data_IF_435955259729
#
_entry.id   IF_435955259729
#
_cell.length_a   1.000
_cell.length_b   1.000
_cell.length_c   1.000
_cell.angle_alpha   90.00
_cell.angle_beta   90.00
_cell.angle_gamma   90.00
#
_symmetry.space_group_name_H-M   'P 1'
#
loop_
_entity.id
_entity.type
_entity.pdbx_description
1 polymer ?
#
# COMPACT_ATOMS: atom_id res chain seq x y z
N UNK A 1 -17.50 -11.37 -1.56
CA UNK A 1 -16.85 -10.66 -3.03
C UNK A 1 -16.80 -9.70 -3.45
N UNK A 2 -18.55 -8.69 -3.64
CA UNK A 2 -18.51 -7.10 -4.13
C UNK A 2 -17.74 -6.46 -2.99
N UNK A 3 -18.10 -6.91 -1.75
CA UNK A 3 -17.59 -5.84 -0.65
C UNK A 3 -16.26 -5.67 -0.41
N UNK A 4 -15.31 -7.01 -0.76
CA UNK A 4 -13.93 -7.25 -0.13
C UNK A 4 -13.86 -5.78 -1.45
N UNK A 5 -13.65 -6.12 -3.25
CA UNK A 5 -13.17 -5.46 -3.96
C UNK A 5 -13.35 -3.69 -3.69
N UNK A 6 -14.98 -3.22 -2.83
CA UNK A 6 -14.43 -1.88 -3.08
C UNK A 6 -13.88 -1.71 -1.30
N UNK A 7 -13.99 -2.41 -0.40
CA UNK A 7 -13.04 -1.80 0.81
C UNK A 7 -11.42 -2.01 0.31
N UNK A 8 -11.41 -2.72 -0.96
CA UNK A 8 -10.23 -2.69 -1.40
C UNK A 8 -9.79 -1.45 -2.41
N UNK A 9 -10.02 -1.17 -3.11
CA UNK A 9 -10.15 0.18 -3.67
C UNK A 9 -10.13 1.21 -2.60
N UNK A 10 -11.26 1.83 -1.77
CA UNK A 10 -11.48 2.64 -1.40
C UNK A 10 -10.36 2.52 -0.62
N UNK A 11 -9.60 1.95 0.21
CA UNK A 11 -8.51 1.46 1.01
C UNK A 11 -6.82 1.85 0.32
N UNK A 12 -6.76 2.21 -0.90
CA UNK A 12 -5.59 2.15 -2.05
C UNK A 12 -5.94 3.82 -2.25
N UNK A 13 -7.39 4.28 -2.36
CA UNK A 13 -7.47 5.81 -2.94
C UNK A 13 -6.76 6.38 -1.26
N UNK A 14 -7.65 5.93 -0.15
CA UNK A 14 -7.26 6.36 1.31
C UNK A 14 -5.33 6.46 1.39
N UNK A 15 -4.29 5.69 0.98
CA UNK A 15 -3.17 5.12 1.18
C UNK A 15 -2.75 6.11 0.11
N UNK A 16 -3.02 6.24 -1.00
CA UNK A 16 -2.95 7.37 -2.10
C UNK A 16 -3.03 8.79 -1.49
N UNK A 17 -4.02 9.25 -0.95
CA UNK A 17 -4.21 10.88 -0.12
C UNK A 17 -3.19 10.82 0.89
N UNK A 18 -2.77 10.02 1.17
CA UNK A 18 -1.85 10.07 2.63
C UNK A 18 -0.23 10.27 2.31
N UNK A 19 -0.24 9.89 1.24
CA UNK A 19 0.97 9.93 0.50
C UNK A 19 1.30 11.70 -0.29
N UNK A 20 -0.27 11.98 -0.56
CA UNK A 20 0.26 13.12 -1.00
C UNK A 20 0.06 14.04 -0.01
N UNK A 21 -1.07 13.65 1.28
CA UNK A 21 -0.58 14.86 2.09
C UNK A 21 0.64 15.04 2.72
N UNK A 22 1.61 13.74 3.10
CA UNK A 22 2.85 13.75 3.54
C UNK A 22 3.80 15.02 3.06
N UNK A 23 3.87 14.73 1.40
CA UNK A 23 4.14 15.71 0.56
C UNK A 23 4.04 16.99 0.44
N UNK A 24 3.09 17.60 0.51
CA UNK A 24 2.39 18.88 1.10
C UNK A 24 2.85 19.18 2.65
N UNK A 25 2.93 18.38 3.61
CA UNK A 25 3.42 18.45 4.89
C UNK A 25 5.19 18.49 4.13
N UNK A 26 5.63 18.37 3.96
CA UNK A 26 6.82 18.27 3.60
C UNK A 26 7.97 20.18 2.64
N UNK A 27 6.35 20.37 1.99
CA UNK A 27 6.58 21.43 1.17
C UNK A 27 6.27 22.79 2.47
N UNK A 28 5.25 22.34 3.43
CA UNK A 28 4.90 23.44 4.28
C UNK A 28 5.91 23.30 5.75
N UNK A 29 6.79 22.73 5.43
CA UNK A 29 8.11 22.53 6.57
C UNK A 29 7.27 22.12 8.03
N UNK A 30 6.01 21.53 8.01
CA UNK A 30 5.38 20.51 9.08
C UNK A 30 6.06 19.32 9.24
N UNK A 31 5.52 18.58 10.77
CA UNK A 31 6.10 17.44 10.50
C UNK A 31 5.64 16.08 9.66
N UNK A 32 7.10 15.88 9.51
CA UNK A 32 7.33 14.93 8.11
C UNK A 32 5.71 13.38 9.40
N UNK A 33 5.32 12.57 8.14
CA UNK A 33 5.28 10.73 8.52
C UNK A 33 6.17 9.86 8.79
N UNK A 34 6.35 9.37 9.50
CA UNK A 34 7.55 8.33 9.41
C UNK A 34 7.43 7.08 8.44
N UNK A 35 8.42 6.87 7.63
CA UNK A 35 8.44 6.03 6.78
C UNK A 35 7.74 4.48 6.85
N UNK A 36 8.11 4.39 8.08
CA UNK A 36 7.21 2.86 8.84
C UNK A 36 5.44 3.22 8.89
N UNK A 37 5.04 4.32 9.19
CA UNK A 37 4.05 4.26 8.81
C UNK A 37 3.05 4.32 6.97
N UNK A 38 4.05 4.59 6.63
CA UNK A 38 3.70 4.57 5.17
C UNK A 38 3.94 2.98 4.86
N UNK A 39 4.81 2.53 5.12
CA UNK A 39 4.87 1.14 4.68
C UNK A 39 4.40 0.28 5.38
N UNK A 40 3.35 0.43 6.53
CA UNK A 40 2.84 -0.92 7.43
C UNK A 40 1.25 -0.29 6.32
N UNK A 41 1.16 0.86 5.52
CA UNK A 41 -0.26 1.06 5.53
C UNK A 41 -0.26 0.76 4.26
N UNK A 42 1.40 0.60 3.38
CA UNK A 42 1.07 -0.45 1.76
C UNK A 42 0.79 -1.79 2.32
N UNK A 43 1.20 -2.19 3.47
CA UNK A 43 1.39 -3.50 3.70
C UNK A 43 0.01 -4.01 3.72
N UNK A 44 -0.93 -3.47 4.61
CA UNK A 44 -2.20 -3.91 4.86
C UNK A 44 -3.00 -4.11 3.76
N UNK A 45 -3.15 -3.35 2.59
CA UNK A 45 -4.05 -3.09 1.41
C UNK A 45 -3.56 -2.22 0.66
N UNK A 46 -2.60 -1.18 0.96
CA UNK A 46 -2.61 -0.21 0.17
C UNK A 46 -1.34 -0.10 -0.68
N UNK A 47 -0.87 -1.43 -1.41
CA UNK A 47 0.71 -1.28 -1.97
C UNK A 47 0.49 -0.76 -3.46
N UNK A 48 -0.70 -1.03 -4.02
CA UNK A 48 -0.56 -0.11 -5.33
C UNK A 48 -1.01 1.24 -5.06
N UNK A 49 -1.58 1.65 -4.21
CA UNK A 49 -2.11 2.92 -3.67
C UNK A 49 -1.13 3.96 -3.77
N UNK A 50 0.07 3.08 -2.35
CA UNK A 50 1.20 3.77 -2.26
C UNK A 50 2.53 3.59 -3.18
N UNK A 51 2.23 2.32 -4.12
CA UNK A 51 2.86 2.34 -5.38
C UNK A 51 2.63 3.67 -6.13
N UNK A 52 1.72 3.59 -6.66
CA UNK A 52 1.25 5.04 -7.14
C UNK A 52 1.71 5.99 -7.01
N UNK A 53 1.13 6.70 -6.03
CA UNK A 53 1.71 7.57 -4.83
C UNK A 53 3.53 7.98 -4.46
N UNK A 54 3.98 7.33 -4.43
CA UNK A 54 5.58 6.77 -4.72
C UNK A 54 6.15 7.77 -6.00
N UNK A 55 5.32 6.88 -6.62
CA UNK A 55 5.86 7.22 -8.26
C UNK A 55 5.42 9.33 -8.34
N UNK A 56 4.46 8.94 -8.76
CA UNK A 56 3.51 10.15 -8.58
C UNK A 56 4.34 11.75 -7.91
N UNK A 57 4.84 11.42 -6.38
CA UNK A 57 5.62 12.25 -5.72
C UNK A 57 7.09 12.77 -5.94
N UNK A 58 7.50 11.54 -6.19
CA UNK A 58 9.29 11.41 -6.57
C UNK A 58 9.85 11.14 -5.09
N UNK A 59 8.45 11.08 -3.75
CA UNK A 59 8.70 11.61 -2.67
C UNK A 59 9.70 10.49 -1.99
N UNK A 60 10.42 10.79 -1.87
CA UNK A 60 11.82 9.59 -0.43
C UNK A 60 11.85 8.27 -1.56
N UNK A 61 12.31 8.15 -2.59
CA UNK A 61 12.95 6.88 -3.43
C UNK A 61 14.41 7.13 -3.14
N UNK A 62 14.67 7.30 -2.25
CA UNK A 62 16.41 7.52 -1.85
C UNK A 62 16.44 6.71 -0.74
N UNK A 63 15.57 6.30 -0.15
CA UNK A 63 15.54 5.26 1.26
C UNK A 63 15.66 3.68 0.93
N UNK A 64 16.74 2.88 0.35
CA UNK A 64 16.75 1.53 0.07
C UNK A 64 15.44 1.01 1.34
N UNK A 65 15.51 1.27 2.27
CA UNK A 65 14.35 0.06 2.98
C UNK A 65 13.09 0.60 2.16
N UNK A 66 12.53 1.71 1.86
CA UNK A 66 11.01 1.95 1.61
C UNK A 66 11.27 1.32 0.08
N UNK A 67 12.43 1.29 -0.85
CA UNK A 67 12.71 1.31 -2.41
C UNK A 67 12.22 -0.61 -2.62
N UNK A 68 13.22 -1.26 -1.21
CA UNK A 68 13.20 -3.11 -1.63
C UNK A 68 11.22 -3.01 -0.86
N UNK A 69 10.80 -2.86 -0.02
CA UNK A 69 9.58 -2.55 1.50
C UNK A 69 8.38 -2.64 0.47
N UNK A 70 8.41 -1.62 -0.81
CA UNK A 70 7.34 -1.25 -1.31
C UNK A 70 6.71 -2.04 -2.31
N UNK A 71 7.63 -2.48 -3.20
CA UNK A 71 7.43 -3.74 -4.10
C UNK A 71 7.34 -4.75 -3.36
N UNK A 72 7.72 -5.20 -2.78
CA UNK A 72 7.31 -6.60 -1.66
C UNK A 72 5.82 -6.09 -0.96
N UNK A 73 5.44 -5.20 -0.50
CA UNK A 73 4.33 -4.73 -0.32
C UNK A 73 2.77 -5.03 -1.72
N UNK A 74 3.30 -4.68 -2.71
CA UNK A 74 2.93 -5.42 -4.04
C UNK A 74 2.68 -7.12 -3.95
N UNK A 75 3.83 -7.17 -4.08
CA UNK A 75 4.09 -8.84 -4.21
C UNK A 75 2.96 -9.78 -2.56
N UNK A 76 3.07 -9.27 -1.96
CA UNK A 76 2.25 -9.72 -0.88
C UNK A 76 0.68 -8.90 -1.22
N UNK A 77 0.24 -8.24 -1.69
CA UNK A 77 -1.07 -8.02 -1.80
C UNK A 77 -1.52 -8.82 -3.21
N UNK A 78 -0.63 -8.76 -3.99
CA UNK A 78 -0.97 -9.82 -5.23
C UNK A 78 -1.44 -11.06 -4.83
N UNK A 79 -0.30 -11.66 -3.75
CA UNK A 79 -0.39 -13.18 -3.42
C UNK A 79 -2.12 -13.55 -2.47
N UNK A 80 -2.11 -12.13 -1.67
CA UNK A 80 -3.40 -12.15 -0.50
C UNK A 80 -4.82 -12.43 -2.08
N UNK A 81 -4.72 -11.25 -3.05
CA UNK A 81 -5.95 -11.64 -3.70
C UNK A 81 -5.81 -12.81 -4.95
N UNK A 82 -4.85 -13.52 -4.85
CA UNK A 82 -5.08 -14.32 -5.40
C UNK A 82 -5.70 -15.96 -4.66
N UNK A 83 -5.21 -15.38 -3.35
CA UNK A 83 -5.49 -16.68 -2.44
C UNK A 83 -7.30 -16.79 -2.40
N UNK A 84 -7.63 -14.92 -2.11
CA UNK A 84 -8.79 -14.66 -1.54
C UNK A 84 -9.80 -15.40 -3.32
N UNK A 85 -9.05 -15.08 -4.55
CA UNK A 85 -10.03 -15.67 -5.88
C UNK A 85 -9.90 -17.06 -5.91
N UNK A 86 -8.86 -17.85 -5.67
CA UNK A 86 -9.41 -19.19 -5.51
C UNK A 86 -9.53 -20.03 -4.10
N UNK A 87 -10.82 -19.84 -4.27
CA UNK A 87 -11.74 -20.40 -3.04
C UNK A 87 -11.32 -21.46 -2.76
N UNK A 88 -10.78 -22.55 -3.67
CA UNK A 88 -10.41 -24.15 -3.91
C UNK A 88 -9.27 -23.97 -2.92
N UNK A 89 -8.21 -22.88 -2.83
CA UNK A 89 -6.89 -22.83 -2.03
C UNK A 89 -7.20 -22.14 -0.52
N UNK A 90 -8.10 -21.52 -0.84
CA UNK A 90 -8.68 -20.93 0.90
C UNK A 90 -9.24 -22.03 1.38
N UNK A 91 -9.59 -22.93 1.04
CA UNK A 91 -10.54 -24.21 2.07
C UNK A 91 -9.08 -25.23 1.99
N UNK A 92 -8.63 -25.47 1.17
CA UNK A 92 -7.63 -26.38 1.41
C UNK A 92 -6.16 -25.89 2.87
N UNK A 93 -6.26 -24.62 2.46
CA UNK A 93 -4.92 -24.18 3.82
C UNK A 93 -6.09 -23.75 5.08
N UNK A 94 -7.35 -23.58 4.99
CA UNK A 94 -7.72 -23.56 6.34
C UNK A 94 -8.64 -24.78 6.93
N UNK A 95 -8.31 -25.94 6.02
CA UNK A 95 -8.83 -27.33 6.31
C UNK A 95 -7.63 -28.04 7.02
#
# INVERSE_FOLDING_TARGET
>A
MKYIIITYIMWNIITFIIMGIDKHKAQKNKWRISESTLLITAFLMGGIGSFAGSQFFRHKTQKTKFRVLLPLSILFNLFFIYIIINRSVLDFILN
#
